data_IF_627557742861
#
_entry.id   IF_627557742861
#
_cell.length_a   1.000
_cell.length_b   1.000
_cell.length_c   1.000
_cell.angle_alpha   90.00
_cell.angle_beta   90.00
_cell.angle_gamma   90.00
#
_symmetry.space_group_name_H-M   'P 1'
#
loop_
_entity.id
_entity.type
_entity.pdbx_description
1 polymer ?
#
# COMPACT_ATOMS: atom_id res chain seq x y z
N UNK A 1 18.85 -18.75 17.23
CA UNK A 1 17.87 -19.64 17.67
C UNK A 1 17.50 -18.34 18.88
N UNK A 2 16.73 -17.69 19.20
CA UNK A 2 16.29 -16.51 20.29
C UNK A 2 16.51 -17.33 21.57
N UNK A 3 16.94 -16.98 22.34
CA UNK A 3 17.59 -17.35 23.94
C UNK A 3 16.02 -17.09 24.51
N UNK A 4 15.11 -17.89 24.65
CA UNK A 4 13.52 -18.22 24.93
C UNK A 4 13.51 -17.65 26.65
N UNK A 5 14.64 -17.63 27.11
CA UNK A 5 14.94 -17.04 28.93
C UNK A 5 14.61 -15.70 28.61
N UNK A 6 15.18 -15.43 27.84
CA UNK A 6 15.67 -13.52 27.81
C UNK A 6 14.35 -13.01 27.32
N UNK A 7 13.18 -13.38 26.76
CA UNK A 7 11.97 -12.78 25.76
C UNK A 7 10.97 -12.27 27.47
N UNK A 8 10.60 -11.11 27.64
CA UNK A 8 9.61 -11.04 28.67
C UNK A 8 8.57 -10.81 27.57
N UNK A 9 7.81 -11.57 28.67
CA UNK A 9 6.17 -11.54 28.02
C UNK A 9 5.41 -11.50 28.96
N UNK A 10 4.60 -9.96 28.81
CA UNK A 10 3.41 -10.10 29.69
C UNK A 10 1.91 -10.77 28.87
N UNK A 11 1.02 -10.96 29.96
CA UNK A 11 -0.06 -11.82 29.66
C UNK A 11 -0.98 -10.69 30.76
N UNK A 12 -2.02 -10.06 30.13
CA UNK A 12 -3.01 -9.34 30.38
C UNK A 12 -4.69 -9.71 30.26
N UNK A 13 -4.90 -10.42 30.69
CA UNK A 13 -6.26 -11.22 30.88
C UNK A 13 -7.11 -10.74 32.02
N UNK A 14 -8.47 -10.24 32.16
CA UNK A 14 -9.41 -10.33 33.53
C UNK A 14 -9.35 -11.54 33.95
N UNK A 15 -9.30 -13.04 33.44
CA UNK A 15 -9.78 -14.13 33.99
C UNK A 15 -8.91 -14.77 34.48
N UNK A 16 -8.50 -14.60 35.68
CA UNK A 16 -7.51 -15.67 36.62
C UNK A 16 -7.05 -17.10 36.22
N UNK A 17 -8.34 -17.75 35.26
CA UNK A 17 -8.12 -19.16 34.99
C UNK A 17 -6.86 -18.87 33.62
N UNK A 18 -7.74 -18.20 32.85
CA UNK A 18 -6.49 -17.82 31.44
C UNK A 18 -5.00 -17.65 32.11
N UNK A 19 -4.95 -16.46 32.94
CA UNK A 19 -3.51 -16.41 33.49
C UNK A 19 -2.65 -17.69 33.51
N UNK A 20 -3.31 -18.06 34.21
CA UNK A 20 -3.21 -19.73 35.01
C UNK A 20 -2.25 -20.76 33.52
N UNK A 21 -3.46 -20.44 33.07
CA UNK A 21 -3.41 -21.88 31.86
C UNK A 21 -2.46 -20.72 30.83
N UNK A 22 -2.49 -20.02 30.54
CA UNK A 22 -1.27 -19.22 29.67
C UNK A 22 0.02 -19.40 30.56
N UNK A 23 0.22 -19.32 31.25
CA UNK A 23 1.31 -19.13 32.23
C UNK A 23 1.77 -20.47 32.12
N UNK A 24 1.07 -21.70 32.23
CA UNK A 24 1.29 -23.54 31.94
C UNK A 24 2.16 -23.55 30.86
N UNK A 25 0.95 -22.92 29.77
CA UNK A 25 1.44 -23.00 28.48
C UNK A 25 2.80 -22.43 27.89
N UNK A 26 2.78 -21.23 28.56
CA UNK A 26 4.58 -20.83 28.04
C UNK A 26 5.59 -21.21 29.20
N UNK A 27 5.51 -22.11 30.12
CA UNK A 27 6.50 -22.49 31.19
C UNK A 27 6.59 -23.64 30.01
N UNK A 28 6.20 -24.42 29.85
CA UNK A 28 6.17 -25.48 28.96
C UNK A 28 6.98 -25.65 27.55
N UNK A 29 7.01 -24.01 27.06
CA UNK A 29 7.32 -23.67 25.95
C UNK A 29 9.19 -23.20 26.27
N UNK A 30 9.40 -23.15 27.19
CA UNK A 30 10.68 -22.83 27.60
C UNK A 30 10.81 -21.40 27.81
N UNK A 31 9.41 -20.53 28.32
CA UNK A 31 9.38 -19.18 28.51
C UNK A 31 9.71 -19.10 30.13
N UNK A 32 10.91 -18.44 31.02
CA UNK A 32 10.81 -18.16 32.01
C UNK A 32 10.69 -17.11 32.68
N UNK A 33 10.52 -15.81 31.99
CA UNK A 33 10.15 -14.43 31.99
C UNK A 33 8.58 -14.11 31.66
N UNK A 34 7.60 -14.29 32.85
CA UNK A 34 6.47 -14.03 32.58
C UNK A 34 6.04 -13.26 33.37
N UNK A 35 5.37 -11.72 33.09
CA UNK A 35 4.42 -11.39 34.01
C UNK A 35 2.92 -11.34 33.73
N UNK A 36 1.94 -11.27 34.68
CA UNK A 36 1.12 -11.72 34.68
C UNK A 36 -0.04 -10.69 35.45
N UNK A 37 -1.03 -9.68 34.61
CA UNK A 37 -1.84 -8.93 34.89
C UNK A 37 -3.08 -8.94 34.87
N UNK A 38 -3.97 -8.75 35.57
CA UNK A 38 -5.47 -9.14 35.71
C UNK A 38 -6.49 -7.56 35.06
N UNK A 39 -5.58 -6.68 34.89
CA UNK A 39 -5.95 -5.06 34.60
C UNK A 39 -4.87 -4.24 33.81
N UNK A 40 -5.75 -3.34 32.99
CA UNK A 40 -4.94 -3.01 32.18
C UNK A 40 -3.97 -1.67 32.80
N UNK A 41 -4.31 -1.27 33.85
CA UNK A 41 -3.87 -0.16 34.79
C UNK A 41 -2.78 -0.95 35.44
N UNK A 42 -2.37 -1.64 35.90
CA UNK A 42 -1.34 -2.68 36.57
C UNK A 42 -0.21 -2.79 35.43
N UNK A 43 -0.59 -3.66 34.06
CA UNK A 43 0.12 -3.73 33.23
C UNK A 43 0.84 -2.55 32.37
N UNK A 44 -0.15 -1.22 32.26
CA UNK A 44 0.99 0.32 32.21
C UNK A 44 1.51 0.32 33.20
N UNK A 45 1.40 0.52 34.36
CA UNK A 45 2.35 0.49 35.42
C UNK A 45 3.45 -0.02 35.25
N UNK A 46 4.01 -1.40 34.82
CA UNK A 46 4.50 -2.31 34.83
C UNK A 46 5.67 -1.75 33.44
N UNK A 47 5.13 -1.46 32.07
CA UNK A 47 5.83 -1.00 31.10
C UNK A 47 6.57 0.64 30.98
N UNK A 48 6.26 0.92 32.54
CA UNK A 48 6.98 2.22 32.75
C UNK A 48 8.31 2.40 32.53
N UNK A 49 8.90 1.21 33.08
CA UNK A 49 10.49 1.01 33.49
C UNK A 49 11.17 0.79 32.34
N UNK A 50 12.18 1.52 32.02
CA UNK A 50 12.97 1.28 30.90
C UNK A 50 14.03 0.04 31.21
N UNK A 51 14.03 -0.24 32.04
CA UNK A 51 15.37 -1.59 32.21
C UNK A 51 14.19 -3.08 31.97
N UNK A 52 12.89 -3.12 32.32
CA UNK A 52 11.87 -4.04 32.46
C UNK A 52 10.96 -4.48 30.98
N UNK A 53 11.03 -3.46 30.51
CA UNK A 53 9.56 -3.68 28.96
C UNK A 53 9.40 -5.10 28.36
N UNK A 54 7.90 -5.71 28.27
CA UNK A 54 7.91 -6.70 27.46
C UNK A 54 8.02 -6.69 26.20
N UNK A 55 9.09 -7.59 25.31
CA UNK A 55 9.13 -8.03 24.53
C UNK A 55 8.26 -8.65 23.62
N UNK A 56 7.07 -8.62 24.03
CA UNK A 56 5.59 -9.73 23.53
C UNK A 56 4.67 -9.18 25.07
N UNK A 57 3.43 -9.24 23.97
CA UNK A 57 2.17 -8.77 24.76
C UNK A 57 1.14 -9.71 24.55
N UNK A 58 0.63 -10.61 25.81
CA UNK A 58 -0.38 -11.50 25.01
C UNK A 58 -1.47 -10.61 26.01
N UNK A 59 -2.91 -10.07 25.03
CA UNK A 59 -3.42 -8.98 25.33
C UNK A 59 -4.78 -9.55 25.07
N UNK A 60 -5.81 -9.66 26.30
CA UNK A 60 -7.11 -10.07 26.13
C UNK A 60 -8.29 -8.58 25.53
N UNK A 61 -9.01 -8.80 24.47
CA UNK A 61 -9.95 -7.41 23.88
C UNK A 61 -10.80 -7.16 25.08
N UNK A 62 -11.62 -8.15 25.51
CA UNK A 62 -12.64 -7.75 26.64
C UNK A 62 -12.23 -8.06 28.13
N UNK A 63 -12.08 -6.80 28.35
CA UNK A 63 -11.57 -6.77 30.12
C UNK A 63 -12.31 -5.37 30.44
N UNK A 64 -12.78 -5.70 32.22
CA UNK A 64 -13.59 -4.84 32.50
C UNK A 64 -12.46 -3.48 33.10
N UNK A 65 -13.45 -2.20 32.58
CA UNK A 65 -12.87 -0.93 33.37
C UNK A 65 -11.91 -0.35 31.98
N UNK A 66 -10.83 -1.16 31.32
CA UNK A 66 -10.21 -0.90 30.31
C UNK A 66 -10.26 -2.29 29.25
N UNK A 67 -11.00 -1.81 28.34
CA UNK A 67 -11.31 -2.61 27.12
C UNK A 67 -9.11 -3.12 26.52
N UNK A 68 -8.74 -4.22 25.63
CA UNK A 68 -7.89 -4.24 24.94
C UNK A 68 -7.64 -2.83 23.49
N UNK A 69 -8.65 -2.58 23.54
CA UNK A 69 -8.50 -1.39 22.09
C UNK A 69 -8.06 0.02 23.30
N UNK A 70 -8.24 0.13 24.13
CA UNK A 70 -8.20 1.42 24.92
C UNK A 70 -6.81 1.05 25.97
N UNK A 71 -6.45 -0.09 25.86
CA UNK A 71 -4.93 -0.69 26.19
C UNK A 71 -4.07 -0.25 25.24
N UNK A 72 -4.32 -0.72 24.25
CA UNK A 72 -3.64 -0.78 23.01
C UNK A 72 -3.41 1.05 22.41
N UNK A 73 -4.49 1.79 22.75
CA UNK A 73 -3.99 3.53 22.42
C UNK A 73 -2.66 3.89 23.62
N UNK A 74 -3.15 3.88 24.83
CA UNK A 74 -2.24 4.25 25.66
C UNK A 74 -1.11 3.30 25.45
N UNK A 75 -0.53 2.11 25.11
CA UNK A 75 0.88 1.90 23.87
C UNK A 75 1.36 2.82 23.92
N UNK A 76 0.44 3.17 22.58
CA UNK A 76 0.86 4.40 21.61
C UNK A 76 1.60 5.67 21.62
N UNK A 77 0.46 5.84 23.11
CA UNK A 77 1.07 7.21 23.79
C UNK A 77 2.76 7.02 24.29
N UNK A 78 2.98 5.81 24.99
CA UNK A 78 4.02 5.57 25.58
C UNK A 78 5.41 5.20 24.36
N UNK A 79 5.06 4.49 23.49
CA UNK A 79 5.66 4.29 21.94
C UNK A 79 6.22 2.84 22.80
N UNK A 80 5.31 2.17 22.76
CA UNK A 80 5.88 0.49 23.12
C UNK A 80 6.34 0.04 21.34
N UNK A 81 7.57 -0.46 21.30
CA UNK A 81 7.95 -1.15 20.71
C UNK A 81 8.23 -2.73 20.23
N UNK A 82 7.57 -3.42 21.51
CA UNK A 82 7.55 -4.66 21.24
C UNK A 82 6.28 -5.62 20.68
N UNK A 83 5.58 -6.37 20.33
CA UNK A 83 4.92 -7.39 19.63
C UNK A 83 3.90 -7.65 20.58
N UNK A 84 2.45 -8.37 19.73
CA UNK A 84 1.48 -8.10 20.28
C UNK A 84 0.56 -9.48 19.98
N UNK A 85 0.27 -9.95 20.71
CA UNK A 85 -0.92 -11.15 20.26
C UNK A 85 -2.16 -11.09 20.87
N UNK A 86 -3.42 -10.79 19.87
CA UNK A 86 -5.03 -10.51 20.62
C UNK A 86 -5.50 -11.59 21.21
N UNK A 87 -5.82 -12.24 22.30
CA UNK A 87 -6.81 -13.01 22.68
C UNK A 87 -8.21 -12.26 22.86
N UNK A 88 -9.06 -13.38 21.89
CA UNK A 88 -10.49 -12.75 22.45
C UNK A 88 -11.43 -14.25 21.96
N UNK A 89 -12.71 -13.79 22.75
CA UNK A 89 -14.00 -15.09 22.75
C UNK A 89 -14.55 -14.22 21.25
N UNK A 90 -14.64 -12.98 21.04
CA UNK A 90 -15.60 -12.56 20.02
C UNK A 90 -15.24 -13.17 18.37
N UNK A 91 -16.61 -13.02 17.64
CA UNK A 91 -16.52 -13.50 16.17
C UNK A 91 -15.29 -13.08 15.38
N UNK A 92 -14.54 -13.74 14.22
CA UNK A 92 -13.55 -13.43 13.32
C UNK A 92 -13.64 -12.04 13.11
N UNK A 93 -14.54 -11.18 12.62
CA UNK A 93 -14.51 -10.26 12.28
C UNK A 93 -14.57 -8.95 13.19
N UNK A 94 -15.07 -8.89 14.65
CA UNK A 94 -14.74 -8.08 15.55
C UNK A 94 -12.97 -8.27 15.51
N UNK A 95 -12.20 -9.61 15.56
CA UNK A 95 -10.70 -9.60 15.75
C UNK A 95 -10.04 -9.05 14.72
N UNK A 96 -10.42 -9.39 13.44
CA UNK A 96 -9.68 -8.78 12.07
C UNK A 96 -9.74 -6.86 12.42
N UNK A 97 -10.89 -6.54 12.73
CA UNK A 97 -11.09 -5.31 12.91
C UNK A 97 -10.11 -4.75 13.94
N UNK A 98 -10.21 -5.27 15.02
CA UNK A 98 -9.11 -4.78 16.14
C UNK A 98 -7.84 -5.21 15.74
N UNK A 99 -7.03 -6.07 14.74
CA UNK A 99 -6.07 -6.22 14.38
C UNK A 99 -5.73 -5.08 13.21
N UNK A 100 -6.57 -4.66 12.31
CA UNK A 100 -6.54 -3.30 11.65
C UNK A 100 -6.38 -2.49 12.70
N UNK A 101 -7.22 -2.24 13.70
CA UNK A 101 -6.84 -1.08 14.12
C UNK A 101 -5.40 -0.94 14.94
N UNK A 102 -4.94 -1.87 15.86
CA UNK A 102 -3.55 -1.98 15.93
C UNK A 102 -2.18 -1.78 15.40
N UNK A 103 -2.47 -2.52 14.29
CA UNK A 103 -1.74 -2.41 12.85
C UNK A 103 -1.79 -0.69 12.25
N UNK A 104 -2.92 -0.29 12.32
CA UNK A 104 -2.90 1.28 11.94
C UNK A 104 -2.43 2.19 13.05
N UNK A 105 -2.01 2.15 14.40
CA UNK A 105 -0.96 2.78 15.33
C UNK A 105 0.64 1.77 15.39
N UNK A 106 0.72 1.16 14.40
CA UNK A 106 2.43 0.72 14.18
C UNK A 106 2.80 0.00 15.41
N UNK A 107 1.77 -0.87 15.68
CA UNK A 107 2.47 -1.82 17.04
C UNK A 107 2.41 -2.88 15.90
N UNK A 108 3.47 -3.82 15.95
CA UNK A 108 3.99 -4.95 15.77
C UNK A 108 2.78 -5.97 16.17
N UNK A 109 1.74 -6.70 15.11
CA UNK A 109 1.17 -8.03 15.68
C UNK A 109 1.21 -9.16 15.09
N UNK A 110 1.45 -10.14 15.60
CA UNK A 110 1.62 -11.52 15.34
C UNK A 110 0.37 -12.06 14.98
N UNK A 111 -0.59 -11.73 15.26
CA UNK A 111 -2.23 -12.07 15.14
C UNK A 111 -2.96 -12.05 16.27
N UNK A 112 -3.90 -13.01 16.00
CA UNK A 112 -4.97 -13.01 17.38
C UNK A 112 -5.32 -15.18 17.45
N UNK A 113 -5.33 -14.82 18.74
CA UNK A 113 -5.66 -16.25 19.64
C UNK A 113 -7.71 -16.16 19.97
N UNK A 114 -8.43 -17.03 19.28
CA UNK A 114 -9.65 -17.64 19.97
C UNK A 114 -9.83 -18.62 21.17
N UNK A 115 -10.53 -17.97 21.95
CA UNK A 115 -10.84 -18.35 23.28
C UNK A 115 -11.59 -19.69 23.16
N UNK A 116 -11.37 -20.89 23.65
CA UNK A 116 -10.24 -21.33 24.54
C UNK A 116 -8.81 -21.71 23.64
N UNK A 117 -7.80 -20.77 24.25
CA UNK A 117 -6.72 -20.95 23.76
C UNK A 117 -6.06 -22.28 23.16
N UNK A 118 -5.62 -22.80 22.59
CA UNK A 118 -4.99 -24.11 22.07
C UNK A 118 -3.89 -24.16 22.09
N UNK A 119 -3.15 -24.61 23.06
CA UNK A 119 -1.53 -24.79 23.14
C UNK A 119 -1.08 -24.82 21.69
N UNK A 120 -1.07 -25.33 21.01
CA UNK A 120 -0.58 -25.45 19.70
C UNK A 120 -0.44 -24.36 18.79
N UNK A 121 -1.60 -23.63 18.63
CA UNK A 121 -1.85 -22.53 18.30
C UNK A 121 -1.23 -21.62 18.97
N UNK A 122 -0.85 -21.45 20.15
CA UNK A 122 -0.23 -20.01 20.91
C UNK A 122 1.21 -20.25 20.38
N UNK A 123 1.56 -22.09 19.80
CA UNK A 123 3.06 -22.14 20.19
C UNK A 123 3.45 -21.94 18.51
N UNK A 124 2.57 -22.10 17.74
CA UNK A 124 2.84 -21.76 16.21
C UNK A 124 2.81 -20.18 16.04
N UNK A 125 2.43 -19.50 16.47
CA UNK A 125 2.61 -17.93 16.87
C UNK A 125 3.88 -17.68 17.24
N UNK A 126 4.48 -18.10 18.22
CA UNK A 126 5.91 -18.05 19.13
C UNK A 126 6.73 -18.19 18.09
N UNK A 127 6.31 -19.76 17.48
CA UNK A 127 7.54 -19.82 16.82
C UNK A 127 7.95 -18.94 15.93
N UNK A 128 7.14 -18.20 15.27
CA UNK A 128 6.92 -17.28 14.21
C UNK A 128 7.86 -16.23 14.57
N UNK A 129 7.70 -15.57 15.97
CA UNK A 129 7.92 -14.48 16.83
C UNK A 129 9.59 -14.48 16.77
N UNK A 130 9.94 -13.08 16.03
CA UNK A 130 11.26 -13.10 15.58
C UNK A 130 11.62 -11.90 16.71
N UNK A 131 12.68 -11.33 17.69
CA UNK A 131 12.13 -10.37 18.16
C UNK A 131 12.46 -8.98 17.64
N UNK A 132 12.03 -7.89 17.67
CA UNK A 132 12.06 -6.84 16.61
C UNK A 132 13.51 -6.86 16.87
N UNK A 133 14.29 -6.62 15.59
CA UNK A 133 15.80 -5.87 15.32
C UNK A 133 16.07 -4.62 16.55
N UNK A 134 17.26 -4.47 17.20
CA UNK A 134 17.21 -3.42 17.80
C UNK A 134 17.22 -1.88 16.95
N UNK A 135 16.60 -2.22 15.73
CA UNK A 135 16.86 -0.80 14.62
C UNK A 135 15.18 -0.58 14.37
N UNK A 136 14.46 -1.48 14.85
CA UNK A 136 12.68 -1.35 14.67
C UNK A 136 12.27 -0.24 15.79
N UNK A 137 13.28 0.46 16.35
CA UNK A 137 12.32 2.18 16.93
C UNK A 137 11.95 2.21 15.47
N UNK A 138 10.99 3.02 14.80
CA UNK A 138 10.99 3.80 13.43
C UNK A 138 12.02 4.71 13.77
N UNK A 139 12.93 5.02 13.16
CA UNK A 139 13.22 6.46 12.83
C UNK A 139 12.50 7.27 12.37
N UNK A 140 12.09 8.35 12.85
CA UNK A 140 11.15 9.18 12.64
C UNK A 140 11.56 9.68 11.35
N UNK A 141 10.92 9.37 10.15
CA UNK A 141 11.11 9.56 9.01
C UNK A 141 10.71 11.11 8.88
N UNK A 142 12.70 11.65 8.54
CA UNK A 142 13.24 12.70 8.64
C UNK A 142 12.02 13.58 7.89
N UNK A 143 11.57 14.36 7.85
CA UNK A 143 10.51 15.91 7.59
C UNK A 143 11.65 16.71 6.96
N UNK A 144 11.21 17.05 5.79
CA UNK A 144 11.72 17.92 5.03
C UNK A 144 10.83 19.04 4.96
N UNK A 145 11.60 19.83 4.65
CA UNK A 145 11.01 21.31 4.33
C UNK A 145 10.32 22.01 2.88
N UNK A 146 9.58 23.16 2.79
CA UNK A 146 8.88 23.03 1.78
C UNK A 146 10.00 24.02 1.07
N UNK A 147 11.04 24.74 1.58
CA UNK A 147 12.34 25.09 0.99
C UNK A 147 13.14 24.50 0.56
N UNK A 148 13.44 23.09 1.12
CA UNK A 148 14.34 22.09 0.89
C UNK A 148 13.40 21.14 -1.05
N UNK A 149 12.30 20.86 -0.27
CA UNK A 149 11.12 20.43 -1.65
C UNK A 149 11.55 21.25 -3.02
N UNK A 150 11.42 23.01 -3.00
CA UNK A 150 11.71 23.80 -4.11
C UNK A 150 12.92 23.89 -4.40
N UNK A 151 14.04 23.90 -3.36
CA UNK A 151 15.16 23.90 -3.91
C UNK A 151 15.58 22.31 -4.95
N UNK A 152 15.20 21.16 -4.09
CA UNK A 152 15.31 20.05 -4.93
C UNK A 152 14.36 19.86 -6.79
N UNK A 153 13.32 20.66 -6.48
CA UNK A 153 12.44 20.60 -7.90
C UNK A 153 13.48 22.08 -9.22
N UNK A 154 13.79 22.93 -8.28
CA UNK A 154 14.45 23.32 -9.09
C UNK A 154 16.50 22.84 -9.50
N UNK A 155 16.77 22.29 -8.70
CA UNK A 155 17.88 21.30 -9.03
C UNK A 155 17.98 20.18 -9.96
N UNK A 156 16.78 19.97 -10.45
CA UNK A 156 17.00 18.23 -10.82
C UNK A 156 16.97 17.53 -10.07
N UNK A 157 16.71 17.45 -8.46
CA UNK A 157 16.54 16.41 -8.05
C UNK A 157 15.42 15.25 -8.08
N UNK A 158 14.51 16.12 -8.56
CA UNK A 158 13.66 15.08 -8.60
C UNK A 158 13.38 14.20 -10.22
N UNK A 159 13.60 12.59 -9.87
CA UNK A 159 13.55 11.92 -10.92
C UNK A 159 12.48 10.67 -10.98
N UNK A 160 12.05 10.16 -12.23
CA UNK A 160 11.23 9.31 -12.58
C UNK A 160 11.32 8.08 -12.43
N UNK A 161 11.04 7.11 -11.51
CA UNK A 161 10.85 6.07 -11.83
C UNK A 161 9.61 4.92 -12.46
N UNK A 162 9.66 4.05 -12.87
CA UNK A 162 9.00 3.29 -13.98
C UNK A 162 8.47 2.19 -13.23
N UNK A 163 7.30 1.87 -12.81
CA UNK A 163 7.05 0.42 -12.25
C UNK A 163 5.69 0.33 -13.37
N UNK A 164 6.18 -1.14 -14.06
CA UNK A 164 5.45 -1.92 -15.04
C UNK A 164 4.52 -2.56 -15.38
N UNK A 165 3.40 -1.96 -15.75
CA UNK A 165 2.09 -2.54 -15.97
C UNK A 165 1.84 -3.96 -17.03
N UNK A 166 1.43 -4.84 -16.76
CA UNK A 166 1.40 -5.94 -17.51
C UNK A 166 -0.07 -6.69 -17.70
N UNK A 167 0.37 -7.05 -19.07
CA UNK A 167 -1.25 -7.49 -19.58
C UNK A 167 -1.24 -8.95 -18.85
N UNK A 168 -2.59 -9.43 -17.94
CA UNK A 168 -2.35 -10.82 -17.47
C UNK A 168 -2.69 -11.89 -18.24
N UNK A 169 -3.62 -11.49 -19.44
CA UNK A 169 -3.77 -12.67 -20.37
C UNK A 169 -2.58 -12.77 -21.19
N UNK A 170 -1.20 -12.05 -21.45
CA UNK A 170 -0.87 -11.94 -22.07
C UNK A 170 1.13 -12.12 -21.80
N UNK A 171 1.05 -11.34 -20.37
CA UNK A 171 1.90 -11.21 -19.49
C UNK A 171 3.20 -10.01 -20.62
N UNK A 172 2.37 -9.86 -21.56
CA UNK A 172 3.11 -8.69 -22.54
C UNK A 172 3.05 -7.33 -21.30
N UNK A 173 4.14 -6.47 -21.37
CA UNK A 173 4.21 -4.89 -21.06
C UNK A 173 3.57 -3.87 -21.63
N UNK A 174 2.61 -3.15 -21.21
CA UNK A 174 1.42 -2.24 -21.77
C UNK A 174 1.97 -1.05 -21.47
N UNK A 175 2.41 -0.71 -20.57
CA UNK A 175 2.62 0.13 -20.19
C UNK A 175 3.89 0.70 -18.67
N UNK A 176 3.68 2.34 -18.34
CA UNK A 176 4.55 2.09 -17.04
C UNK A 176 3.40 3.33 -16.05
N UNK A 177 3.32 2.99 -14.61
CA UNK A 177 3.40 4.18 -13.97
C UNK A 177 4.25 5.03 -13.64
N UNK A 178 4.49 6.49 -13.75
CA UNK A 178 5.51 7.08 -13.63
C UNK A 178 5.61 7.36 -12.20
N UNK A 179 6.67 7.01 -11.00
CA UNK A 179 6.24 7.26 -9.77
C UNK A 179 7.49 8.73 -9.28
N UNK A 180 7.33 9.78 -9.18
CA UNK A 180 8.50 10.41 -8.36
C UNK A 180 9.34 10.12 -7.05
N UNK A 181 11.01 10.13 -7.53
CA UNK A 181 11.40 9.93 -6.14
C UNK A 181 12.42 11.61 -6.54
N UNK A 182 12.78 11.75 -5.19
CA UNK A 182 13.86 12.71 -4.73
C UNK A 182 15.40 12.05 -4.34
N UNK A 183 16.06 12.43 -5.38
CA UNK A 183 17.31 11.99 -5.08
C UNK A 183 18.14 13.21 -4.26
N UNK A 184 18.04 13.18 -2.88
CA UNK A 184 18.66 14.06 -2.02
C UNK A 184 20.12 13.95 -1.83
N UNK A 185 21.13 14.79 -1.55
CA UNK A 185 22.27 14.67 -1.96
C UNK A 185 23.11 14.03 -0.69
N UNK A 186 22.47 13.98 0.78
CA UNK A 186 22.31 13.54 1.88
C UNK A 186 21.94 12.34 2.16
N UNK A 187 20.58 12.37 2.33
CA UNK A 187 19.63 11.08 2.42
C UNK A 187 19.29 10.05 1.51
N UNK A 188 20.14 10.30 0.15
CA UNK A 188 19.52 9.09 -0.71
C UNK A 188 18.35 9.41 -1.29
N UNK A 189 17.37 8.44 -1.46
CA UNK A 189 16.47 8.58 -2.41
C UNK A 189 15.44 8.58 -1.29
N UNK A 190 14.45 9.33 -1.58
CA UNK A 190 13.17 9.66 -1.30
C UNK A 190 12.26 9.28 -1.60
N UNK A 191 10.92 8.83 -0.91
CA UNK A 191 9.40 8.35 -1.58
C UNK A 191 8.50 9.35 -1.61
N UNK A 192 7.39 9.41 -2.21
CA UNK A 192 6.77 10.32 -2.46
C UNK A 192 6.13 10.44 -1.30
N UNK A 193 5.70 9.49 -0.15
CA UNK A 193 5.04 9.48 1.29
C UNK A 193 5.58 10.88 1.86
N UNK A 194 7.22 11.16 2.08
CA UNK A 194 7.79 12.09 2.88
C UNK A 194 7.14 13.63 1.79
N UNK A 195 7.24 13.83 0.83
CA UNK A 195 7.58 14.76 0.15
C UNK A 195 6.35 15.59 -0.49
N UNK A 196 5.28 14.55 -0.59
CA UNK A 196 3.99 14.95 -1.63
C UNK A 196 2.76 16.16 -0.79
N UNK A 197 2.92 15.14 0.24
CA UNK A 197 1.92 15.99 1.44
C UNK A 197 2.73 17.47 1.58
N UNK A 198 3.88 17.98 1.58
CA UNK A 198 4.87 19.06 1.56
C UNK A 198 4.24 19.80 0.38
N UNK A 199 4.56 19.00 -0.88
CA UNK A 199 4.10 19.83 -1.84
C UNK A 199 2.63 20.08 -2.42
N UNK A 200 2.07 19.51 -1.65
CA UNK A 200 0.61 20.08 -1.68
C UNK A 200 -0.19 21.15 -0.34
N UNK A 201 0.63 21.50 0.66
CA UNK A 201 0.03 21.83 1.33
C UNK A 201 0.69 23.40 1.59
N UNK A 202 2.00 23.09 0.57
CA UNK A 202 2.84 24.39 0.24
C UNK A 202 2.75 24.89 -1.44
N UNK A 203 1.90 24.17 -2.02
CA UNK A 203 1.83 24.98 -3.40
C UNK A 203 2.84 24.75 -3.85
N UNK A 204 3.24 23.91 -4.11
CA UNK A 204 4.78 23.38 -5.24
C UNK A 204 4.11 22.35 -5.89
N UNK A 205 2.90 21.45 -5.91
CA UNK A 205 2.25 20.15 -6.14
C UNK A 205 2.39 20.27 -7.80
N UNK A 206 2.08 21.70 -8.47
CA UNK A 206 1.77 21.67 -9.93
C UNK A 206 3.36 21.98 -9.93
N UNK A 207 4.35 22.63 -9.54
CA UNK A 207 5.64 22.84 -10.22
C UNK A 207 6.58 21.55 -10.27
N UNK A 208 5.90 20.34 -8.93
CA UNK A 208 6.64 19.22 -8.88
C UNK A 208 5.95 18.01 -10.06
N UNK A 209 4.03 18.15 -10.51
CA UNK A 209 3.98 17.23 -11.44
C UNK A 209 3.92 17.63 -12.69
N UNK A 210 4.64 19.01 -13.20
CA UNK A 210 5.42 19.20 -14.22
C UNK A 210 6.86 19.26 -14.52
N UNK A 211 7.79 18.91 -13.67
CA UNK A 211 8.90 18.27 -13.87
C UNK A 211 8.57 17.01 -14.00
N UNK A 212 7.51 16.37 -13.27
CA UNK A 212 7.30 14.26 -13.36
C UNK A 212 6.86 14.43 -14.88
N UNK A 213 6.04 15.14 -15.25
CA UNK A 213 5.50 14.96 -16.75
C UNK A 213 6.64 15.06 -17.68
N UNK A 214 7.22 16.34 -17.55
CA UNK A 214 7.74 16.61 -18.71
C UNK A 214 8.81 15.82 -18.75
N UNK A 215 9.31 14.86 -17.78
CA UNK A 215 10.17 13.85 -17.44
C UNK A 215 10.06 12.99 -18.51
N UNK A 216 8.73 12.16 -18.02
CA UNK A 216 7.67 11.18 -18.44
C UNK A 216 7.58 11.27 -20.21
N UNK A 217 7.20 12.24 -20.45
CA UNK A 217 6.88 12.16 -21.81
C UNK A 217 8.85 12.62 -22.63
N UNK A 218 9.79 12.46 -22.17
CA UNK A 218 10.73 12.86 -22.93
C UNK A 218 11.09 11.11 -23.30
N UNK A 219 11.07 10.61 -21.85
CA UNK A 219 11.36 9.31 -21.65
C UNK A 219 10.34 8.12 -22.53
N UNK A 220 9.07 8.83 -22.56
CA UNK A 220 7.96 7.95 -23.65
C UNK A 220 8.99 8.28 -24.72
N UNK A 221 9.22 9.17 -25.60
CA UNK A 221 9.71 9.63 -26.78
C UNK A 221 10.60 9.14 -26.80
N UNK A 222 12.23 8.92 -25.78
CA UNK A 222 12.71 8.41 -25.77
C UNK A 222 13.04 6.14 -26.59
N UNK A 223 11.40 5.83 -25.14
CA UNK A 223 11.30 4.66 -25.88
C UNK A 223 10.35 4.15 -26.93
N UNK A 224 9.64 5.13 -27.50
CA UNK A 224 9.30 5.38 -28.80
C UNK A 224 9.87 5.24 -29.98
N UNK A 225 10.94 5.63 -29.97
CA UNK A 225 12.33 5.71 -30.97
C UNK A 225 13.18 4.71 -30.68
N UNK A 226 13.57 3.93 -29.61
CA UNK A 226 13.63 2.27 -29.14
C UNK A 226 12.79 1.51 -29.92
N UNK A 227 11.58 1.58 -30.69
CA UNK A 227 10.50 1.15 -30.78
C UNK A 227 9.91 0.46 -29.34
N UNK A 228 9.57 0.63 -28.79
CA UNK A 228 9.31 0.29 -27.28
C UNK A 228 7.96 1.43 -27.22
N UNK A 229 7.01 1.24 -27.52
CA UNK A 229 5.59 2.38 -27.27
C UNK A 229 5.16 2.14 -26.40
N UNK A 230 4.99 2.65 -25.13
CA UNK A 230 4.16 2.62 -23.89
C UNK A 230 3.64 3.49 -23.39
N UNK A 231 2.14 2.71 -23.04
CA UNK A 231 1.43 3.81 -22.28
C UNK A 231 2.07 4.23 -21.03
N UNK A 232 2.27 5.48 -21.18
CA UNK A 232 2.92 6.51 -19.55
C UNK A 232 1.51 6.96 -18.71
N UNK A 233 1.57 6.44 -17.60
CA UNK A 233 1.03 7.05 -16.93
C UNK A 233 1.03 8.05 -15.64
N UNK A 234 0.76 8.96 -15.29
CA UNK A 234 1.24 9.91 -14.51
C UNK A 234 0.33 10.40 -13.96
N UNK A 235 0.41 10.49 -11.92
CA UNK A 235 -0.21 11.07 -11.10
C UNK A 235 -1.15 12.17 -11.44
N UNK A 236 -1.80 12.76 -11.17
CA UNK A 236 -2.15 14.34 -11.53
C UNK A 236 -3.13 14.73 -10.17
N UNK A 237 -2.64 15.87 -9.24
CA UNK A 237 -3.62 16.27 -8.09
C UNK A 237 -4.95 17.44 -8.34
N UNK A 238 -5.75 16.98 -8.06
CA UNK A 238 -7.11 18.21 -7.92
C UNK A 238 -6.70 19.55 -8.06
N UNK A 239 -5.36 19.73 -7.88
CA UNK A 239 -5.25 21.23 -7.87
C UNK A 239 -4.73 21.71 -9.00
N UNK A 240 -3.93 20.46 -9.92
CA UNK A 240 -3.33 20.39 -11.26
C UNK A 240 -5.18 20.74 -11.84
N UNK A 241 -5.86 19.62 -11.87
CA UNK A 241 -7.32 19.63 -12.75
C UNK A 241 -8.39 20.87 -12.57
N UNK A 242 -8.01 21.60 -11.45
CA UNK A 242 -8.66 23.23 -11.46
C UNK A 242 -8.12 24.41 -11.91
N UNK A 243 -7.01 23.76 -13.28
CA UNK A 243 -5.98 24.91 -13.76
C UNK A 243 -6.26 24.22 -15.13
N UNK A 244 -7.17 25.31 -15.93
CA UNK A 244 -6.75 25.59 -17.28
C UNK A 244 -4.70 25.15 -18.12
N UNK A 245 -4.51 25.97 -17.17
CA UNK A 245 -3.04 26.33 -17.26
C UNK A 245 -2.11 24.84 -17.52
N UNK A 246 -2.49 24.17 -16.67
CA UNK A 246 -1.80 23.01 -16.26
C UNK A 246 -2.68 21.98 -17.73
N UNK A 247 -3.84 21.73 -18.11
CA UNK A 247 -4.23 21.79 -19.53
C UNK A 247 -3.41 21.89 -20.01
N UNK A 248 -2.94 23.00 -20.49
CA UNK A 248 -2.52 24.05 -21.99
C UNK A 248 -0.82 23.22 -21.79
N UNK A 249 -0.52 23.21 -20.62
CA UNK A 249 1.02 22.55 -20.53
C UNK A 249 1.19 21.47 -20.82
N UNK A 250 0.00 20.21 -20.78
CA UNK A 250 0.10 18.91 -20.56
C UNK A 250 -0.14 18.78 -22.14
N UNK A 251 -1.17 19.40 -22.88
CA UNK A 251 -1.14 19.36 -24.46
C UNK A 251 -0.36 19.57 -25.35
N UNK A 252 0.75 20.96 -24.72
CA UNK A 252 1.91 21.65 -25.39
C UNK A 252 3.07 20.48 -25.13
N UNK A 253 3.42 20.21 -24.02
CA UNK A 253 4.41 18.90 -24.45
C UNK A 253 4.14 18.16 -24.34
N UNK A 254 2.97 17.30 -24.44
CA UNK A 254 2.99 15.89 -25.33
C UNK A 254 2.91 16.25 -27.20
N UNK A 255 2.37 17.09 -27.17
CA UNK A 255 2.60 17.55 -28.59
C UNK A 255 4.23 17.95 -29.10
N UNK A 256 4.32 19.09 -28.53
CA UNK A 256 6.15 19.34 -28.58
C UNK A 256 6.92 18.18 -28.58
N UNK A 257 6.90 16.79 -27.52
CA UNK A 257 7.54 15.92 -27.60
C UNK A 257 7.36 14.90 -28.81
N UNK A 258 5.98 15.15 -29.38
CA UNK A 258 5.48 13.94 -30.88
C UNK A 258 5.27 12.65 -29.92
N UNK A 259 4.85 12.69 -28.48
CA UNK A 259 4.26 11.68 -27.89
C UNK A 259 2.45 11.58 -28.14
N UNK A 260 2.35 10.78 -28.45
CA UNK A 260 0.43 10.39 -28.91
C UNK A 260 0.04 10.59 -27.94
N UNK A 261 -1.00 11.38 -27.56
CA UNK A 261 -2.11 11.38 -26.58
C UNK A 261 -2.57 10.29 -25.65
N UNK A 262 -3.33 9.34 -27.09
CA UNK A 262 -3.66 7.83 -26.47
C UNK A 262 -2.84 6.87 -25.59
N UNK A 263 -1.24 7.24 -25.41
CA UNK A 263 -0.47 7.08 -24.78
C UNK A 263 -0.22 7.12 -23.60
N UNK A 264 -1.06 8.33 -23.01
CA UNK A 264 -0.49 9.51 -21.68
C UNK A 264 -1.90 9.00 -21.24
N UNK A 265 -1.91 8.66 -19.91
CA UNK A 265 -2.96 8.14 -18.96
C UNK A 265 -2.31 9.32 -17.82
N UNK A 266 -3.62 9.76 -17.42
CA UNK A 266 -3.20 10.95 -16.14
C UNK A 266 -4.27 10.03 -15.23
N UNK A 267 -3.55 9.78 -14.10
CA UNK A 267 -4.03 9.05 -12.62
C UNK A 267 -4.62 10.08 -11.91
N UNK A 268 -5.72 9.82 -10.94
CA UNK A 268 -6.65 11.08 -10.41
C UNK A 268 -6.95 9.91 -9.09
N UNK A 269 -6.34 10.51 -7.74
CA UNK A 269 -6.66 9.55 -6.40
C UNK A 269 -8.29 9.92 -6.05
N UNK A 270 -8.98 8.62 -6.27
CA UNK A 270 -10.70 8.59 -5.54
C UNK A 270 -11.09 10.10 -4.34
N UNK A 271 -9.82 9.84 -3.41
CA UNK A 271 -10.06 10.59 -2.14
C UNK A 271 -10.51 12.36 -2.46
N UNK A 272 -9.25 12.61 -3.69
CA UNK A 272 -9.43 14.33 -3.56
C UNK A 272 -10.69 14.52 -4.68
N UNK A 273 -11.44 13.88 -5.33
CA UNK A 273 -12.29 14.60 -6.70
C UNK A 273 -13.41 14.52 -5.64
N UNK A 274 -13.94 14.55 -4.55
CA UNK A 274 -14.99 15.03 -3.75
C UNK A 274 -15.64 16.37 -3.80
N UNK A 275 -14.53 17.39 -3.69
CA UNK A 275 -14.67 18.42 -2.97
C UNK A 275 -15.12 19.58 -4.28
N UNK A 276 -15.10 19.55 -5.12
CA UNK A 276 -16.11 20.33 -6.35
C UNK A 276 -15.54 20.19 -7.84
N UNK A 277 -16.94 19.47 -8.11
CA UNK A 277 -17.22 18.67 -9.53
C UNK A 277 -16.82 19.55 -10.65
N UNK A 278 -17.12 20.93 -10.58
CA UNK A 278 -17.00 21.63 -12.29
C UNK A 278 -16.45 21.67 -13.11
N UNK A 279 -15.25 22.72 -12.27
CA UNK A 279 -13.96 22.76 -12.87
C UNK A 279 -13.08 21.74 -13.16
N UNK A 280 -13.03 20.03 -12.37
CA UNK A 280 -12.20 19.22 -12.69
C UNK A 280 -12.84 18.22 -14.03
N UNK A 281 -14.32 18.29 -13.73
CA UNK A 281 -15.32 17.78 -14.57
C UNK A 281 -15.00 18.27 -16.25
N UNK A 282 -14.84 19.79 -16.35
CA UNK A 282 -14.68 20.08 -17.56
C UNK A 282 -13.03 20.27 -18.15
N UNK A 283 -12.28 20.09 -17.16
CA UNK A 283 -10.98 19.74 -17.48
C UNK A 283 -10.47 18.32 -18.03
N UNK A 284 -11.13 17.47 -17.23
CA UNK A 284 -11.13 16.15 -17.26
C UNK A 284 -12.12 15.72 -18.96
N UNK A 285 -13.39 16.64 -19.26
CA UNK A 285 -13.61 15.93 -20.14
C UNK A 285 -12.92 16.47 -21.65
N UNK A 286 -12.05 18.35 -21.39
CA UNK A 286 -11.50 18.62 -22.22
C UNK A 286 -10.10 17.78 -23.05
N UNK A 287 -9.81 16.96 -21.74
CA UNK A 287 -8.25 16.24 -21.85
C UNK A 287 -8.59 14.69 -22.71
N UNK A 288 -10.12 14.32 -22.57
CA UNK A 288 -10.94 12.82 -23.13
C UNK A 288 -10.63 13.74 -24.37
N UNK A 289 -11.16 14.88 -24.70
CA UNK A 289 -11.39 15.31 -26.46
C UNK A 289 -9.79 15.51 -26.84
N UNK A 290 -9.05 15.55 -26.27
CA UNK A 290 -7.67 16.03 -26.82
C UNK A 290 -7.63 14.25 -26.82
N UNK A 291 -8.16 13.13 -27.12
CA UNK A 291 -7.71 11.59 -26.83
C UNK A 291 -6.57 11.14 -25.78
N UNK A 292 -6.41 11.89 -24.45
CA UNK A 292 -5.72 11.39 -23.34
C UNK A 292 -6.65 10.60 -22.62
N UNK A 293 -6.01 9.34 -22.05
CA UNK A 293 -7.09 8.50 -20.69
C UNK A 293 -6.89 8.89 -19.76
N UNK A 294 -7.66 8.68 -19.16
CA UNK A 294 -8.07 9.15 -17.62
C UNK A 294 -8.00 7.95 -16.84
N UNK A 295 -7.21 7.51 -15.42
CA UNK A 295 -7.67 6.51 -14.83
C UNK A 295 -7.90 7.16 -13.34
N UNK A 296 -8.87 6.51 -12.53
CA UNK A 296 -9.13 6.55 -10.96
C UNK A 296 -8.09 5.88 -10.21
N UNK A 297 -7.73 6.41 -9.31
CA UNK A 297 -6.34 5.61 -8.21
C UNK A 297 -7.26 5.38 -7.27
N UNK A 298 -6.68 3.91 -6.69
CA UNK A 298 -7.05 4.13 -4.70
C UNK A 298 -8.48 3.50 -4.77
N UNK A 299 -8.99 2.61 -6.24
CA UNK A 299 -10.69 2.95 -5.90
C UNK A 299 -11.49 1.85 -4.46
N UNK A 300 -11.67 2.26 -4.07
CA UNK A 300 -13.03 2.15 -3.19
C UNK A 300 -11.99 2.01 -1.39
N UNK A 301 -10.91 2.86 -1.56
CA UNK A 301 -10.07 3.01 -0.25
C UNK A 301 -10.85 4.62 0.45
N UNK A 302 -11.84 5.34 -0.54
CA UNK A 302 -12.77 6.16 -0.02
C UNK A 302 -14.14 6.42 -0.62
N UNK A 303 -14.66 7.45 -0.21
CA UNK A 303 -16.28 7.51 -0.68
C UNK A 303 -16.54 8.04 -1.58
N UNK A 304 -16.15 7.97 -2.75
CA UNK A 304 -16.29 7.94 -4.16
C UNK A 304 -17.73 7.23 -4.57
N UNK A 305 -18.45 8.31 -4.90
CA UNK A 305 -19.63 7.87 -5.13
C UNK A 305 -19.60 7.21 -6.26
N UNK A 306 -20.43 6.01 -6.70
CA UNK A 306 -20.53 6.05 -7.98
C UNK A 306 -21.44 6.79 -9.06
N UNK A 307 -21.79 8.00 -8.62
CA UNK A 307 -22.16 8.84 -9.67
C UNK A 307 -21.28 9.44 -10.06
N UNK A 308 -19.66 9.87 -9.81
CA UNK A 308 -19.02 10.32 -10.20
C UNK A 308 -18.16 9.55 -11.31
N UNK A 309 -18.06 8.00 -11.01
CA UNK A 309 -17.46 7.00 -11.99
C UNK A 309 -18.62 7.14 -13.00
N UNK A 310 -19.61 7.24 -13.11
CA UNK A 310 -20.97 7.63 -14.05
C UNK A 310 -20.62 9.20 -15.01
N UNK A 311 -20.21 10.33 -14.26
CA UNK A 311 -20.70 11.32 -14.90
C UNK A 311 -19.03 11.75 -15.59
N UNK A 312 -17.68 11.35 -15.13
CA UNK A 312 -16.86 11.02 -15.67
C UNK A 312 -15.82 10.42 -16.55
N UNK A 313 -15.84 10.49 -17.91
CA UNK A 313 -15.65 9.82 -18.90
C UNK A 313 -13.64 8.89 -18.53
N UNK A 314 -13.55 8.13 -17.42
CA UNK A 314 -12.55 7.27 -17.28
C UNK A 314 -12.55 6.38 -18.53
N UNK A 315 -11.31 5.63 -18.53
CA UNK A 315 -10.52 5.24 -19.11
C UNK A 315 -10.45 3.39 -18.64
N UNK A 316 -9.76 3.71 -17.72
CA UNK A 316 -9.28 2.82 -16.59
C UNK A 316 -9.49 3.17 -15.05
N UNK A 317 -9.29 2.37 -14.22
CA UNK A 317 -10.18 2.03 -12.87
C UNK A 317 -8.86 0.91 -12.33
N UNK A 318 -8.00 1.37 -11.06
CA UNK A 318 -7.22 0.98 -10.26
C UNK A 318 -7.78 0.24 -9.29
N UNK A 319 -7.27 -0.85 -9.03
CA UNK A 319 -8.43 -1.59 -8.34
C UNK A 319 -6.86 -1.54 -6.80
N UNK A 320 -7.12 -1.10 -5.59
CA UNK A 320 -6.12 -0.64 -4.75
C UNK A 320 -5.44 -2.34 -4.27
N UNK A 321 -4.51 -1.99 -3.72
CA UNK A 321 -3.46 -3.20 -3.08
C UNK A 321 -4.61 -4.03 -1.74
N UNK A 322 -4.80 -3.24 -1.03
CA UNK A 322 -5.74 -3.20 0.06
C UNK A 322 -7.02 -4.75 -0.29
N UNK A 323 -7.56 -4.27 -1.72
CA UNK A 323 -8.37 -6.00 -1.70
C UNK A 323 -7.95 -6.33 -3.10
N UNK A 324 -6.40 -6.07 -3.59
CA UNK A 324 -5.93 -7.35 -4.39
C UNK A 324 -5.08 -8.86 -4.01
N UNK A 325 -4.03 -8.08 -2.70
CA UNK A 325 -2.94 -9.02 -2.16
C UNK A 325 -3.92 -9.78 -1.06
N UNK A 326 -4.31 -10.90 -1.17
CA UNK A 326 -4.80 -12.19 -0.59
C UNK A 326 -5.88 -12.34 -0.54
N UNK A 327 -6.69 -11.48 -2.24
CA UNK A 327 -8.44 -11.73 -2.07
C UNK A 327 -8.40 -13.05 -2.55
N UNK A 328 -7.32 -14.03 -2.33
CA UNK A 328 -7.30 -15.11 -2.99
C UNK A 328 -7.46 -16.16 -1.47
N UNK A 329 -7.70 -16.14 -0.87
CA UNK A 329 -8.03 -16.86 0.86
C UNK A 329 -8.82 -16.22 1.64
N UNK A 330 -9.03 -14.61 1.35
CA UNK A 330 -10.02 -13.95 2.45
C UNK A 330 -11.20 -13.60 1.59
N UNK A 331 -12.62 -14.10 1.80
CA UNK A 331 -13.58 -14.08 1.45
C UNK A 331 -14.14 -12.57 1.05
N UNK A 332 -14.34 -11.68 1.92
CA UNK A 332 -14.60 -10.23 2.15
C UNK A 332 -13.80 -9.72 1.21
N UNK A 333 -12.22 -9.77 1.24
CA UNK A 333 -11.41 -9.15 0.07
C UNK A 333 -11.72 -9.62 -1.73
N UNK A 334 -12.56 -10.64 -1.43
CA UNK A 334 -12.57 -11.80 -2.66
C UNK A 334 -13.98 -11.02 -2.91
N UNK A 335 -14.63 -10.54 -2.74
CA UNK A 335 -15.96 -9.78 -2.88
C UNK A 335 -15.54 -8.83 -3.07
N UNK A 336 -15.11 -7.71 -1.89
CA UNK A 336 -14.75 -6.24 -2.54
C UNK A 336 -13.63 -5.95 -3.95
N UNK A 337 -12.95 -7.46 -4.48
CA UNK A 337 -12.13 -7.42 -5.81
C UNK A 337 -13.12 -7.73 -6.80
N UNK A 338 -13.75 -8.84 -6.64
CA UNK A 338 -15.09 -9.14 -7.68
C UNK A 338 -16.08 -7.99 -8.30
N UNK A 339 -16.52 -7.48 -6.93
CA UNK A 339 -17.48 -6.08 -6.97
C UNK A 339 -16.42 -4.92 -7.85
N UNK A 340 -15.53 -4.70 -7.58
CA UNK A 340 -14.86 -3.61 -8.36
C UNK A 340 -14.57 -3.89 -9.32
N UNK A 341 -14.40 -5.08 -9.78
CA UNK A 341 -14.25 -5.95 -11.19
C UNK A 341 -15.06 -5.68 -11.99
N UNK A 342 -16.11 -6.27 -11.43
CA UNK A 342 -17.66 -6.30 -12.40
C UNK A 342 -18.03 -4.68 -12.77
N UNK A 343 -18.09 -3.95 -11.58
CA UNK A 343 -18.42 -2.24 -11.93
C UNK A 343 -17.38 -1.46 -12.76
N UNK A 344 -16.17 -1.93 -13.13
CA UNK A 344 -15.18 -1.53 -14.38
C UNK A 344 -15.81 -1.77 -15.39
N UNK A 345 -16.15 -3.16 -15.67
CA UNK A 345 -16.23 -3.99 -16.63
C UNK A 345 -17.55 -3.53 -16.93
N UNK A 346 -18.85 -3.04 -16.54
CA UNK A 346 -20.10 -2.75 -16.86
C UNK A 346 -20.01 -0.96 -17.25
N UNK A 347 -19.03 -0.19 -16.25
CA UNK A 347 -18.40 0.70 -17.25
C UNK A 347 -17.73 0.75 -18.08
N UNK A 348 -17.29 -0.58 -18.95
CA UNK A 348 -16.48 0.15 -19.82
C UNK A 348 -15.01 0.35 -20.20
N UNK A 349 -14.73 -0.04 -18.95
CA UNK A 349 -12.99 0.71 -18.46
C UNK A 349 -12.37 -0.49 -18.42
N UNK A 350 -11.00 -0.44 -18.36
CA UNK A 350 -9.33 -1.11 -18.15
C UNK A 350 -9.27 -1.59 -17.01
N UNK A 351 -9.26 -2.12 -16.38
CA UNK A 351 -8.74 -2.33 -15.06
C UNK A 351 -7.73 -2.41 -14.51
N UNK A 352 -6.72 -2.26 -13.87
CA UNK A 352 -5.77 -2.44 -13.22
C UNK A 352 -6.04 -3.16 -12.20
N UNK A 353 -5.01 -4.20 -11.25
CA UNK A 353 -4.64 -4.85 -10.23
C UNK A 353 -3.83 -4.51 -9.56
N UNK A 354 -3.70 -3.68 -8.19
CA UNK A 354 -2.27 -3.23 -8.46
C UNK A 354 -1.82 -3.95 -6.70
N UNK A 355 -0.79 -3.98 -6.63
CA UNK A 355 0.09 -4.46 -5.32
C UNK A 355 -0.28 -6.07 -5.16
N UNK A 356 0.14 -6.75 -6.60
CA UNK A 356 0.03 -8.28 -7.05
C UNK A 356 1.39 -8.58 -6.61
N UNK A 357 1.67 -9.29 -5.06
CA UNK A 357 2.77 -9.63 -4.66
C UNK A 357 3.34 -11.04 -5.10
N UNK A 358 2.29 -12.02 -5.31
CA UNK A 358 2.72 -13.57 -5.20
C UNK A 358 1.79 -14.37 -6.19
N UNK A 359 2.15 -15.72 -6.86
CA UNK A 359 1.92 -16.14 -7.58
C UNK A 359 0.36 -16.73 -7.49
N UNK A 360 -0.51 -16.29 -6.27
CA UNK A 360 -1.95 -16.82 -6.08
C UNK A 360 -2.28 -15.38 -6.37
N UNK A 361 -1.87 -14.36 -5.96
CA UNK A 361 -2.69 -13.07 -6.85
C UNK A 361 -2.59 -13.01 -7.65
N UNK A 362 -1.43 -13.62 -8.71
CA UNK A 362 -1.43 -13.44 -10.19
C UNK A 362 -2.74 -14.37 -10.64
N UNK A 363 -2.49 -15.63 -10.41
CA UNK A 363 -3.63 -16.69 -10.48
C UNK A 363 -4.51 -16.60 -10.44
N UNK A 364 -5.41 -15.83 -9.59
CA UNK A 364 -6.52 -14.72 -9.06
C UNK A 364 -6.85 -14.07 -10.37
N UNK A 365 -6.00 -12.77 -10.81
CA UNK A 365 -6.39 -12.23 -11.55
C UNK A 365 -6.48 -13.20 -12.85
N UNK A 366 -5.79 -13.85 -13.25
CA UNK A 366 -5.96 -14.69 -14.31
C UNK A 366 -7.48 -15.82 -14.60
N UNK A 367 -7.69 -16.23 -13.59
CA UNK A 367 -9.42 -16.37 -13.57
C UNK A 367 -10.39 -16.04 -13.43
N UNK A 368 -10.16 -14.29 -12.76
CA UNK A 368 -11.44 -13.34 -13.26
C UNK A 368 -11.20 -12.79 -14.51
N UNK A 369 -9.95 -12.91 -15.00
CA UNK A 369 -10.08 -12.12 -16.24
C UNK A 369 -9.75 -10.80 -16.44
N UNK A 370 -9.27 -10.13 -14.88
CA UNK A 370 -8.33 -9.11 -15.02
C UNK A 370 -7.08 -8.66 -15.96
N UNK A 371 -7.50 -7.17 -16.70
CA UNK A 371 -7.05 -6.70 -17.95
C UNK A 371 -5.50 -7.15 -17.48
N UNK A 372 -4.73 -5.94 -16.37
CA UNK A 372 -3.82 -5.56 -15.98
C UNK A 372 -3.56 -5.52 -15.28
N UNK A 373 -1.96 -5.40 -14.65
CA UNK A 373 -1.94 -6.10 -13.40
C UNK A 373 -0.31 -4.94 -12.90
N UNK A 374 -0.27 -4.87 -11.59
CA UNK A 374 1.22 -3.69 -11.36
C UNK A 374 1.09 -4.44 -9.83
N UNK A 375 2.92 -4.64 -9.66
CA UNK A 375 3.10 -4.81 -7.83
C UNK A 375 4.01 -6.01 -7.75
N UNK A 376 4.77 -6.24 -7.14
CA UNK A 376 6.39 -6.30 -6.85
C UNK A 376 6.63 -8.09 -7.16
N UNK A 377 5.29 -8.29 -7.55
CA UNK A 377 5.45 -9.99 -7.98
C UNK A 377 6.10 -9.96 -9.38
N UNK A 378 5.73 -8.95 -10.35
CA UNK A 378 6.53 -8.41 -11.78
C UNK A 378 7.61 -7.96 -11.58
N UNK A 379 7.55 -6.43 -10.55
CA UNK A 379 8.48 -5.78 -10.28
C UNK A 379 8.39 -4.38 -9.56
N UNK A 380 9.23 -4.06 -8.76
CA UNK A 380 9.29 -2.41 -7.64
C UNK A 380 9.83 -1.56 -9.40
N UNK A 381 8.95 -0.57 -8.82
CA UNK A 381 9.42 0.49 -9.80
C UNK A 381 11.23 1.07 -9.78
N UNK A 382 11.57 1.16 -11.06
CA UNK A 382 12.96 0.95 -11.99
C UNK A 382 13.24 2.14 -12.65
N UNK A 383 14.60 2.69 -12.53
CA UNK A 383 14.75 3.28 -13.36
C UNK A 383 14.23 3.30 -14.69
N UNK A 384 14.34 3.93 -16.02
CA UNK A 384 13.93 3.84 -17.61
C UNK A 384 15.21 2.94 -17.97
N UNK A 385 16.26 2.88 -17.74
CA UNK A 385 17.66 2.12 -18.09
C UNK A 385 17.10 1.14 -17.66
N UNK A 386 16.72 0.73 -16.52
CA UNK A 386 16.53 -0.77 -16.37
C UNK A 386 15.73 -1.35 -17.11
N UNK A 387 14.50 -1.03 -17.66
CA UNK A 387 13.66 -1.48 -18.33
C UNK A 387 13.63 -2.40 -19.38
N UNK A 388 14.61 -2.15 -20.02
CA UNK A 388 14.73 -3.28 -21.36
C UNK A 388 15.16 -4.36 -20.94
N UNK A 389 16.05 -4.94 -19.73
CA UNK A 389 16.67 -5.95 -19.19
C UNK A 389 15.90 -6.32 -18.42
N UNK A 390 14.82 -6.25 -17.72
CA UNK A 390 13.53 -6.25 -17.45
C UNK A 390 12.50 -6.57 -17.99
N UNK A 391 12.11 -6.56 -19.02
CA UNK A 391 11.38 -6.70 -20.71
C UNK A 391 11.89 -8.74 -20.62
N UNK A 392 12.82 -8.58 -21.02
CA UNK A 392 13.85 -9.47 -21.44
C UNK A 392 13.67 -10.73 -20.18
N UNK A 393 13.68 -10.70 -19.45
CA UNK A 393 13.77 -11.34 -17.98
C UNK A 393 12.13 -12.04 -17.68
N UNK A 394 11.14 -11.00 -17.70
CA UNK A 394 10.13 -11.06 -17.59
C UNK A 394 9.44 -11.98 -18.46
N UNK A 395 9.59 -11.65 -19.91
CA UNK A 395 9.50 -12.42 -20.95
C UNK A 395 9.66 -14.59 -20.59
N UNK A 396 10.60 -14.10 -20.21
CA UNK A 396 11.50 -15.61 -20.01
C UNK A 396 10.41 -15.90 -18.76
N UNK A 397 10.59 -15.42 -17.44
CA UNK A 397 9.50 -15.98 -16.64
C UNK A 397 8.16 -16.29 -17.15
N UNK A 398 7.75 -15.27 -17.81
CA UNK A 398 6.10 -15.56 -18.16
C UNK A 398 5.99 -17.06 -18.81
N UNK A 399 7.10 -17.38 -19.58
CA UNK A 399 7.20 -18.81 -20.76
C UNK A 399 7.51 -20.09 -19.56
N UNK A 400 8.34 -19.49 -18.74
CA UNK A 400 9.12 -20.88 -17.86
C UNK A 400 8.13 -21.43 -16.75
N UNK A 401 7.51 -20.44 -16.12
CA UNK A 401 6.44 -20.48 -15.04
C UNK A 401 5.11 -20.65 -15.98
N UNK A 402 4.65 -20.40 -17.10
CA UNK A 402 3.44 -20.90 -17.35
C UNK A 402 2.49 -19.62 -17.11
N UNK A 403 2.77 -18.61 -17.04
CA UNK A 403 1.96 -17.67 -16.09
C UNK A 403 0.97 -17.19 -17.12
N UNK A 404 0.23 -17.17 -18.60
CA UNK A 404 -0.33 -16.82 -19.61
C UNK A 404 -1.42 -18.22 -19.31
N UNK A 405 -2.67 -17.68 -20.03
CA UNK A 405 -3.53 -19.14 -20.36
C UNK A 405 -2.54 -19.48 -21.72
N UNK A 406 -2.42 -21.12 -21.19
CA UNK A 406 -1.65 -22.12 -22.12
C UNK A 406 -3.09 -22.33 -23.27
N UNK A 407 -2.55 -21.83 -24.78
CA UNK A 407 -2.66 -21.94 -25.54
C UNK A 407 -3.41 -23.41 -25.56
N UNK A 408 -4.50 -24.15 -24.95
CA UNK A 408 -5.61 -25.20 -24.83
C UNK A 408 -5.74 -25.61 -26.50
N UNK A 409 -4.35 -26.37 -26.89
CA UNK A 409 -4.86 -26.97 -28.37
C UNK A 409 -5.37 -28.14 -28.56
#
# INVERSE_FOLDING_TARGET
MTDRSAVNILVLDDESFMLKLLGRILLNLGFTSVIFCDNGRSALEQITDASGRPNLILLDLNMPEMDGIEFVRHLVDRHYSGSLILISGEDERMLQTAEKLVRAHKIPILGYLHKPVKPDALSAMLEKWTPPPAEAVGVAKKVYSSDELKAAIDNGELINYYQPKVAVATGKLIGVETLARWRHPVDGLIFPDQFISIAEASGLIDKLTRVVFTGAMTQAKAWEEAHLPLRIAVNVSMDNLASLDFLNFVAEITTKLGVAAHNVVLEVTETRLMQDTRAPLEILTRLRLKRFRLSIDDFGTGHSSLAQLRDIPFDELKIDQGFVHGAWKDETLRAMYDASLSLARQLEMEVVAEGVEDRNDWDLLRRTGCDLAQGTFMSRPMLAADLPGWIEKWRERVRKESLTAGDSK
#
